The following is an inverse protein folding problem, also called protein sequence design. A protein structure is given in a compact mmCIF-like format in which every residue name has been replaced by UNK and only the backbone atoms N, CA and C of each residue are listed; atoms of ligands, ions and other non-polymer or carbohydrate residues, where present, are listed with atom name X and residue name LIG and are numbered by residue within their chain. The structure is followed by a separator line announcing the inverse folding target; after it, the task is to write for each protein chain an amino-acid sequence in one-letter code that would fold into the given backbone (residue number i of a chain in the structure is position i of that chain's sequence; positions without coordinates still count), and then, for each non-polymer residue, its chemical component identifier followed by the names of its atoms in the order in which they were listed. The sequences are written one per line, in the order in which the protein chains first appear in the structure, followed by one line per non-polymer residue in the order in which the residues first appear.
data_IF_429402346347
#
_entry.id   IF_429402346347
#
_cell.length_a   1.000
_cell.length_b   1.000
_cell.length_c   1.000
_cell.angle_alpha   90.00
_cell.angle_beta   90.00
_cell.angle_gamma   90.00
#
_symmetry.space_group_name_H-M   'P 1'
#
loop_
_entity.id
_entity.type
_entity.pdbx_description
1 polymer ?
#
# COMPACT_ATOMS: atom_id res chain seq x y z
N UNK A 1 25.10 19.12 -6.62
CA UNK A 1 25.80 19.28 -5.27
C UNK A 1 27.26 18.12 -5.32
N UNK A 2 26.83 16.88 -5.67
CA UNK A 2 27.86 16.25 -5.41
C UNK A 2 28.70 16.14 -6.72
N UNK A 3 28.98 16.62 -7.58
CA UNK A 3 30.00 16.77 -9.06
C UNK A 3 28.85 15.71 -10.48
N UNK A 4 30.02 15.32 -11.00
CA UNK A 4 29.81 14.48 -12.25
C UNK A 4 29.60 13.52 -11.81
N UNK A 5 28.41 12.59 -12.50
CA UNK A 5 28.31 11.33 -12.34
C UNK A 5 29.54 10.25 -12.13
N UNK A 6 30.28 10.61 -12.78
CA UNK A 6 31.60 10.23 -13.50
C UNK A 6 32.84 9.71 -12.17
N UNK A 7 32.32 11.11 -10.94
CA UNK A 7 33.22 11.46 -10.06
C UNK A 7 32.67 10.98 -8.51
N UNK A 8 31.12 11.08 -8.74
CA UNK A 8 29.89 10.69 -7.55
C UNK A 8 29.51 9.88 -8.13
N UNK A 9 28.46 8.63 -8.16
CA UNK A 9 27.66 8.24 -8.83
C UNK A 9 26.86 7.95 -7.87
N UNK A 10 25.65 7.10 -8.03
CA UNK A 10 24.65 6.34 -7.31
C UNK A 10 25.28 5.33 -6.11
N UNK A 11 26.12 4.48 -6.63
CA UNK A 11 26.97 3.68 -5.40
C UNK A 11 27.23 4.50 -4.41
N UNK A 12 28.52 5.85 -4.77
CA UNK A 12 28.42 6.33 -3.74
C UNK A 12 27.69 7.00 -2.75
N UNK A 13 26.43 6.76 -2.79
CA UNK A 13 25.48 7.22 -1.84
C UNK A 13 25.47 5.97 -0.67
N UNK A 14 25.78 5.05 -0.55
CA UNK A 14 25.38 3.72 0.05
C UNK A 14 26.46 4.26 1.34
N UNK A 15 27.87 4.49 0.85
CA UNK A 15 28.53 4.97 2.67
C UNK A 15 27.85 5.65 3.36
N UNK A 16 27.53 6.64 2.64
CA UNK A 16 26.77 7.60 3.78
C UNK A 16 24.82 7.44 4.47
N UNK A 17 24.61 6.48 3.48
CA UNK A 17 23.50 5.97 4.18
C UNK A 17 23.83 4.92 5.49
N UNK A 18 23.46 5.68 6.45
CA UNK A 18 24.29 5.01 7.57
C UNK A 18 22.82 4.64 8.79
N UNK A 19 21.87 5.09 8.39
CA UNK A 19 20.23 4.46 9.36
C UNK A 19 20.65 4.66 11.10
N UNK A 20 21.48 5.55 11.38
CA UNK A 20 21.99 5.42 12.62
C UNK A 20 20.79 5.64 13.77
N UNK A 21 19.88 6.40 13.23
CA UNK A 21 18.61 6.24 14.94
C UNK A 21 17.72 5.46 13.85
N UNK A 22 17.67 4.27 13.13
CA UNK A 22 16.96 3.44 12.86
C UNK A 22 16.94 2.60 14.24
N UNK A 23 15.59 2.67 14.60
CA UNK A 23 15.01 1.60 15.40
C UNK A 23 13.88 0.42 15.30
N UNK A 24 14.02 0.09 14.53
CA UNK A 24 12.82 -1.26 13.91
C UNK A 24 11.45 -1.34 15.00
N UNK A 25 11.76 -1.57 16.42
CA UNK A 25 10.80 -1.48 17.63
C UNK A 25 9.89 -0.41 17.26
N UNK A 26 10.44 0.64 17.55
CA UNK A 26 9.83 2.34 17.33
C UNK A 26 9.10 2.37 16.31
N UNK A 27 9.65 1.67 15.16
CA UNK A 27 8.80 2.63 14.03
C UNK A 27 7.87 1.09 14.20
N UNK A 28 7.67 0.02 13.96
CA UNK A 28 6.45 -1.33 14.49
C UNK A 28 5.61 -0.53 15.58
N UNK A 29 5.94 0.58 16.93
CA UNK A 29 4.73 0.22 17.82
C UNK A 29 3.99 1.77 17.12
N UNK A 30 4.93 2.70 16.47
CA UNK A 30 4.36 3.78 15.89
C UNK A 30 3.46 3.18 14.52
N UNK A 31 3.67 2.38 13.62
CA UNK A 31 2.63 1.59 12.94
C UNK A 31 1.51 0.81 13.28
N UNK A 32 2.13 -0.01 14.64
CA UNK A 32 0.84 -0.25 15.75
C UNK A 32 0.30 0.80 16.39
N UNK A 33 0.38 1.24 16.45
CA UNK A 33 -0.48 2.65 17.00
C UNK A 33 -1.53 3.30 15.92
N UNK A 34 -0.72 3.22 14.37
CA UNK A 34 -1.74 4.27 13.68
C UNK A 34 -2.79 3.39 13.33
N UNK A 35 -2.69 1.70 13.72
CA UNK A 35 -3.91 0.91 13.48
C UNK A 35 -3.54 -0.13 12.75
N UNK A 36 -2.27 -0.08 11.99
CA UNK A 36 -1.98 -1.10 10.96
C UNK A 36 -1.94 -2.65 11.42
N UNK A 37 -2.11 -3.56 10.30
CA UNK A 37 -2.03 -4.68 11.07
C UNK A 37 -1.06 -5.82 9.83
N UNK A 38 -0.60 -5.34 9.14
CA UNK A 38 0.77 -5.55 8.52
C UNK A 38 1.89 -4.66 8.30
N UNK A 39 3.16 -5.23 8.02
CA UNK A 39 4.32 -4.26 7.55
C UNK A 39 4.98 -5.40 6.43
N UNK A 40 5.10 -4.11 5.32
CA UNK A 40 5.95 -4.24 3.69
C UNK A 40 7.22 -3.49 3.62
N UNK A 41 8.45 -3.94 4.40
CA UNK A 41 9.41 -3.24 3.89
C UNK A 41 9.53 -2.98 2.73
N UNK A 42 10.43 -2.49 2.16
CA UNK A 42 11.01 -2.59 0.64
C UNK A 42 12.45 -3.38 1.24
N UNK A 43 12.62 -4.20 0.67
CA UNK A 43 13.79 -5.36 0.41
C UNK A 43 14.49 -5.18 -0.34
N UNK A 44 14.58 -4.89 -1.32
CA UNK A 44 15.33 -4.11 -2.62
C UNK A 44 14.93 -3.60 -3.66
N UNK A 45 15.30 -2.36 -4.15
CA UNK A 45 14.18 -1.77 -4.43
C UNK A 45 15.02 -1.70 -6.16
N UNK A 46 14.29 -0.27 -7.00
CA UNK A 46 14.99 -0.32 -8.41
C UNK A 46 16.62 -0.29 -8.43
N UNK A 47 17.23 0.60 -7.67
CA UNK A 47 18.53 0.17 -7.68
C UNK A 47 20.05 -0.53 -7.11
N UNK A 48 18.61 -2.07 -6.76
CA UNK A 48 19.87 -3.00 -6.47
C UNK A 48 20.46 -3.29 -4.91
N UNK A 49 20.14 -2.12 -4.29
CA UNK A 49 20.60 -2.53 -3.14
C UNK A 49 19.99 -3.25 -2.03
N UNK A 50 20.15 -3.93 -1.55
CA UNK A 50 19.58 -5.30 -0.58
C UNK A 50 19.64 -4.83 0.71
N UNK A 51 18.32 -4.40 0.89
CA UNK A 51 18.39 -3.91 2.62
C UNK A 51 18.09 -5.02 3.74
N UNK A 52 18.07 -6.07 3.53
CA UNK A 52 18.87 -7.51 4.21
C UNK A 52 20.11 -7.96 3.70
N UNK A 53 20.06 -9.16 4.48
CA UNK A 53 21.21 -10.25 4.19
C UNK A 53 21.65 -11.36 3.11
N UNK A 54 21.98 -10.74 2.07
CA UNK A 54 21.97 -11.42 0.91
C UNK A 54 23.39 -11.65 1.01
N UNK A 55 23.98 -13.52 0.19
CA UNK A 55 24.62 -13.88 -0.46
C UNK A 55 25.08 -13.89 -1.88
N UNK A 56 23.72 -13.29 -2.54
CA UNK A 56 23.46 -13.68 -3.74
C UNK A 56 24.16 -12.21 -4.06
N UNK A 57 24.43 -11.09 -3.51
CA UNK A 57 24.70 -9.50 -3.57
C UNK A 57 25.67 -9.02 -2.22
N UNK A 58 26.83 -8.41 -3.08
CA UNK A 58 27.97 -7.39 -1.69
C UNK A 58 27.27 -5.96 -1.68
N UNK A 59 26.57 -5.72 -2.66
CA UNK A 59 25.42 -4.67 -2.76
C UNK A 59 24.54 -4.83 -1.16
N UNK A 60 24.60 -4.88 -0.06
CA UNK A 60 23.84 -5.23 0.96
C UNK A 60 23.77 -4.27 1.83
N UNK A 61 22.97 -4.22 2.95
CA UNK A 61 22.83 -3.10 4.33
C UNK A 61 23.32 -4.06 5.18
N UNK A 62 24.15 -5.44 5.40
CA UNK A 62 24.73 -5.47 6.08
C UNK A 62 26.37 -5.63 5.88
N UNK A 63 26.57 -5.60 4.73
CA UNK A 63 27.93 -5.20 4.57
C UNK A 63 28.74 -3.73 3.89
N UNK A 64 27.68 -2.46 3.84
CA UNK A 64 27.63 -1.48 3.49
C UNK A 64 26.89 -0.82 4.23
N UNK A 65 26.68 0.43 4.20
CA UNK A 65 26.12 1.38 4.48
C UNK A 65 25.33 1.59 6.06
N UNK A 66 24.31 0.67 6.46
CA UNK A 66 23.72 0.59 7.81
C UNK A 66 24.69 -0.39 8.31
N UNK A 67 25.28 -1.36 8.00
CA UNK A 67 25.79 -2.83 8.65
C UNK A 67 25.18 -3.20 9.07
N UNK A 68 24.07 -3.43 8.55
CA UNK A 68 23.07 -4.62 9.61
C UNK A 68 21.75 -4.96 8.61
N UNK A 69 21.04 -6.08 9.92
CA UNK A 69 20.02 -6.42 8.50
C UNK A 69 18.91 -6.02 8.92
N UNK A 70 18.63 -4.90 7.77
CA UNK A 70 17.44 -4.24 8.16
C UNK A 70 16.21 -4.65 8.00
N UNK A 71 15.63 -5.78 7.11
CA UNK A 71 14.84 -6.63 6.98
C UNK A 71 14.76 -7.70 8.11
N UNK A 72 15.28 -8.20 8.83
CA UNK A 72 15.67 -9.17 9.54
C UNK A 72 15.23 -8.29 11.24
N UNK A 73 15.29 -6.91 11.12
CA UNK A 73 15.16 -6.34 12.17
C UNK A 73 13.68 -6.15 12.45
N UNK A 74 13.06 -5.77 11.23
CA UNK A 74 11.89 -5.23 10.84
C UNK A 74 10.80 -6.55 11.47
N UNK A 75 11.47 -7.70 10.64
CA UNK A 75 10.44 -8.73 10.78
C UNK A 75 10.38 -9.61 12.10
N UNK A 76 11.43 -9.48 12.90
CA UNK A 76 11.76 -10.04 14.74
C UNK A 76 10.64 -8.59 15.60
N UNK A 77 10.91 -7.41 15.13
CA UNK A 77 10.06 -6.20 15.50
C UNK A 77 8.32 -6.72 14.99
N UNK A 78 7.94 -7.05 14.41
CA UNK A 78 6.32 -7.17 13.82
C UNK A 78 6.02 -8.56 15.09
N UNK A 79 6.92 -9.57 14.87
CA UNK A 79 6.80 -10.92 15.53
C UNK A 79 6.72 -10.38 16.92
N UNK A 80 7.41 -9.60 17.86
CA UNK A 80 7.41 -9.22 19.21
C UNK A 80 6.10 -8.45 18.98
N UNK A 81 5.74 -7.42 18.25
CA UNK A 81 4.42 -6.45 18.36
C UNK A 81 3.14 -7.11 17.57
N UNK A 82 3.08 -8.48 17.16
CA UNK A 82 1.98 -8.93 16.94
C UNK A 82 1.59 -8.61 15.24
N UNK A 83 2.44 -8.02 14.55
CA UNK A 83 2.36 -7.44 13.22
C UNK A 83 2.47 -8.53 12.26
N UNK A 84 1.89 -8.87 11.06
CA UNK A 84 2.03 -9.63 9.95
C UNK A 84 3.26 -8.79 9.16
N UNK A 85 4.43 -9.86 9.07
CA UNK A 85 5.51 -9.57 7.83
C UNK A 85 5.22 -9.47 6.53
N UNK A 86 5.18 -8.22 6.02
CA UNK A 86 5.25 -8.94 4.21
C UNK A 86 6.59 -8.24 3.77
N UNK A 87 7.04 -8.52 2.17
CA UNK A 87 7.48 -8.00 1.77
C UNK A 87 7.65 -7.69 0.03
N UNK A 88 8.32 -6.90 0.28
CA UNK A 88 8.63 -6.04 -1.12
C UNK A 88 9.42 -5.89 -1.60
N UNK A 89 9.69 -6.57 -3.34
CA UNK A 89 10.80 -6.61 -4.09
C UNK A 89 10.55 -5.60 -5.37
N UNK A 90 11.63 -4.71 -5.65
CA UNK A 90 11.08 -3.97 -7.29
C UNK A 90 12.34 -4.52 -7.97
N UNK A 91 13.05 -5.43 -7.83
CA UNK A 91 14.33 -5.43 -8.63
C UNK A 91 13.86 -6.31 -9.80
N UNK A 92 13.24 -6.83 -10.27
CA UNK A 92 12.42 -6.90 -11.66
C UNK A 92 13.08 -5.58 -12.47
N UNK A 93 13.03 -4.19 -12.07
CA UNK A 93 13.20 -2.71 -13.01
C UNK A 93 14.58 -2.81 -12.89
N UNK A 94 15.66 -2.99 -11.82
CA UNK A 94 16.83 -3.12 -11.91
C UNK A 94 17.33 -3.69 -13.04
N UNK A 95 16.96 -4.02 -14.00
CA UNK A 95 17.28 -4.99 -15.36
C UNK A 95 17.86 -3.67 -16.77
N UNK A 96 16.93 -2.40 -16.36
CA UNK A 96 17.25 -1.07 -17.33
C UNK A 96 17.70 -0.03 -16.66
N UNK A 97 16.69 0.00 -15.07
CA UNK A 97 16.89 1.20 -14.09
C UNK A 97 17.77 1.95 -14.73
N UNK A 98 19.19 1.49 -14.76
CA UNK A 98 20.37 2.65 -14.64
C UNK A 98 20.30 3.17 -15.78
N UNK A 99 19.52 2.20 -17.27
CA UNK A 99 20.32 2.32 -18.48
C UNK A 99 20.65 3.68 -19.03
N UNK A 100 19.99 5.04 -18.58
CA UNK A 100 20.22 6.44 -19.11
C UNK A 100 21.64 6.39 -18.48
N UNK A 101 22.19 6.31 -17.45
CA UNK A 101 23.61 6.22 -16.76
C UNK A 101 24.77 5.99 -18.22
N UNK A 102 24.61 5.24 -18.87
CA UNK A 102 25.45 4.10 -20.22
C UNK A 102 25.22 5.51 -21.08
N UNK A 103 24.35 6.47 -21.57
CA UNK A 103 24.05 7.10 -22.53
C UNK A 103 24.89 8.43 -22.12
N UNK A 104 25.50 8.83 -20.62
CA UNK A 104 26.41 9.76 -20.37
C UNK A 104 27.75 9.04 -19.96
N UNK A 105 28.69 10.10 -19.67
CA UNK A 105 29.90 10.19 -19.04
C UNK A 105 29.29 9.95 -17.58
N UNK A 106 29.04 8.65 -16.96
CA UNK A 106 29.10 8.00 -15.68
C UNK A 106 29.45 6.80 -15.41
N UNK A 107 29.55 6.90 -13.79
CA UNK A 107 30.74 5.46 -13.28
C UNK A 107 29.31 3.84 -13.70
N UNK A 108 28.39 4.55 -14.44
CA UNK A 108 27.28 3.06 -14.48
C UNK A 108 28.39 2.26 -16.07
N UNK A 109 29.35 3.07 -16.59
CA UNK A 109 29.96 2.49 -17.89
C UNK A 109 31.46 2.12 -17.34
N UNK A 110 31.45 1.86 -15.96
CA UNK A 110 32.56 1.27 -14.71
C UNK A 110 32.23 0.04 -15.18
N UNK A 111 33.22 -1.15 -16.04
CA UNK A 111 33.20 -2.50 -15.74
C UNK A 111 33.42 -2.84 -14.23
N UNK A 112 34.22 -2.68 -13.05
CA UNK A 112 34.29 -2.35 -11.59
C UNK A 112 33.07 -2.79 -11.33
N UNK A 113 31.97 -1.58 -11.49
CA UNK A 113 30.51 -1.57 -11.00
C UNK A 113 29.38 -2.58 -11.33
N UNK A 114 29.94 -3.29 -12.58
CA UNK A 114 29.04 -3.91 -13.35
C UNK A 114 27.90 -4.77 -12.28
N UNK A 115 28.25 -5.51 -11.27
CA UNK A 115 27.70 -5.91 -10.25
C UNK A 115 26.80 -5.64 -9.61
N UNK A 116 26.77 -3.91 -9.44
CA UNK A 116 25.72 -3.27 -9.27
C UNK A 116 24.60 -2.49 -10.07
N UNK A 117 25.59 -1.77 -11.09
CA UNK A 117 24.85 -0.84 -11.93
C UNK A 117 24.35 -1.96 -13.37
N UNK A 118 24.69 -3.11 -13.04
CA UNK A 118 24.46 -4.24 -14.33
C UNK A 118 22.73 -4.83 -14.39
N UNK A 119 22.06 -5.30 -15.29
CA UNK A 119 22.78 -4.98 -17.13
C UNK A 119 22.71 -3.91 -17.33
N UNK A 120 21.61 -2.96 -16.94
CA UNK A 120 21.32 -1.35 -17.05
C UNK A 120 21.02 -1.03 -19.01
N UNK A 121 19.81 -2.57 -19.05
CA UNK A 121 19.99 -2.79 -20.62
C UNK A 121 18.90 -1.41 -21.32
N UNK A 122 19.36 -0.96 -22.16
CA UNK A 122 18.47 0.40 -22.45
C UNK A 122 17.04 0.03 -23.32
N UNK A 123 16.12 0.17 -22.44
CA UNK A 123 14.69 0.60 -23.01
C UNK A 123 14.20 1.42 -23.77
N UNK A 124 13.84 1.73 -25.06
CA UNK A 124 13.48 2.59 -25.56
C UNK A 124 12.27 3.22 -25.25
N UNK A 125 11.36 2.58 -24.68
CA UNK A 125 10.66 2.95 -24.11
C UNK A 125 10.29 4.24 -22.64
N UNK A 126 11.94 4.00 -22.29
CA UNK A 126 11.90 4.82 -21.02
C UNK A 126 12.62 5.84 -21.04
N UNK A 127 12.80 6.41 -22.29
CA UNK A 127 13.15 7.86 -22.06
C UNK A 127 13.06 8.91 -21.40
N UNK A 128 12.36 8.81 -20.19
CA UNK A 128 12.51 9.51 -19.04
C UNK A 128 11.06 10.38 -19.05
N UNK A 129 10.87 10.16 -20.29
CA UNK A 129 9.27 11.13 -20.34
C UNK A 129 7.91 10.40 -20.46
N UNK A 130 7.89 9.02 -20.43
CA UNK A 130 7.11 7.93 -21.32
C UNK A 130 7.23 6.87 -20.40
N UNK A 131 7.31 7.30 -19.06
CA UNK A 131 7.02 5.59 -18.04
C UNK A 131 5.21 5.48 -17.79
N UNK A 132 4.41 6.19 -18.33
CA UNK A 132 3.11 6.16 -18.25
C UNK A 132 2.27 5.95 -18.94
N UNK A 133 2.54 5.65 -20.43
CA UNK A 133 2.29 6.31 -21.54
C UNK A 133 2.06 4.63 -22.12
N UNK A 134 3.01 3.76 -21.61
CA UNK A 134 2.64 2.17 -22.25
C UNK A 134 2.04 1.24 -21.34
N UNK A 135 0.22 0.89 -21.26
CA UNK A 135 -0.04 0.24 -20.67
C UNK A 135 -0.37 -1.12 -21.06
N UNK A 136 0.48 -1.13 -22.38
CA UNK A 136 0.23 -2.51 -22.70
C UNK A 136 1.66 -3.42 -23.48
N UNK A 137 1.71 -4.89 -23.27
CA UNK A 137 2.93 -5.68 -23.16
C UNK A 137 3.85 -5.47 -24.46
N UNK A 138 4.39 -3.81 -24.47
CA UNK A 138 4.93 -3.65 -25.68
C UNK A 138 6.35 -3.43 -25.55
N UNK A 139 7.01 -3.76 -24.08
CA UNK A 139 8.17 -3.64 -23.87
C UNK A 139 9.03 -4.56 -25.17
N UNK A 140 9.96 -4.12 -25.71
CA UNK A 140 10.77 -4.35 -26.64
C UNK A 140 11.56 -5.40 -26.67
N UNK A 141 11.93 -5.33 -25.03
CA UNK A 141 13.05 -5.88 -23.77
C UNK A 141 12.54 -7.07 -23.26
N UNK A 142 12.58 -8.10 -23.34
CA UNK A 142 12.54 -9.09 -22.17
C UNK A 142 14.19 -9.67 -21.54
N UNK A 143 13.82 -9.65 -20.33
CA UNK A 143 14.98 -10.02 -19.73
C UNK A 143 15.64 -11.17 -19.63
N UNK A 144 16.62 -11.57 -19.82
CA UNK A 144 17.88 -12.64 -19.95
C UNK A 144 17.44 -13.43 -19.23
N UNK A 145 17.96 -14.54 -19.89
CA UNK A 145 17.72 -15.59 -18.80
C UNK A 145 18.29 -15.78 -17.39
N UNK A 146 19.73 -15.50 -17.47
CA UNK A 146 20.41 -15.16 -16.42
C UNK A 146 20.12 -14.37 -15.26
N UNK A 147 19.52 -13.34 -15.88
CA UNK A 147 19.12 -12.04 -14.77
C UNK A 147 17.83 -12.84 -14.39
N UNK A 148 16.53 -13.57 -15.29
CA UNK A 148 15.68 -14.49 -14.61
C UNK A 148 15.74 -15.29 -13.23
N UNK A 149 17.43 -16.35 -13.96
CA UNK A 149 17.42 -16.84 -12.91
C UNK A 149 18.27 -16.37 -11.53
N UNK A 150 18.76 -15.12 -11.47
CA UNK A 150 19.31 -14.30 -10.52
C UNK A 150 18.09 -13.84 -9.59
N UNK A 151 17.44 -13.38 -10.43
CA UNK A 151 16.19 -13.10 -9.93
C UNK A 151 14.82 -13.84 -9.20
N UNK A 152 14.93 -14.57 -9.70
CA UNK A 152 14.52 -16.03 -9.13
C UNK A 152 15.28 -16.48 -7.45
N UNK A 153 16.18 -16.55 -8.03
CA UNK A 153 17.00 -17.30 -6.56
C UNK A 153 17.22 -16.41 -5.19
N UNK A 154 17.43 -14.99 -5.97
CA UNK A 154 17.33 -13.39 -4.92
C UNK A 154 16.02 -13.85 -3.84
N UNK A 155 14.94 -13.87 -5.05
CA UNK A 155 13.64 -14.29 -4.14
C UNK A 155 13.45 -15.07 -3.10
N UNK A 156 13.93 -16.18 -3.77
CA UNK A 156 13.64 -17.42 -3.06
C UNK A 156 14.41 -17.67 -1.99
N UNK A 157 15.82 -16.68 -1.67
CA UNK A 157 16.42 -16.62 -0.39
C UNK A 157 15.42 -15.56 0.63
N UNK A 158 15.17 -14.68 -0.13
CA UNK A 158 14.37 -13.89 0.84
C UNK A 158 12.98 -14.61 1.31
N UNK A 159 12.41 -15.28 0.82
CA UNK A 159 10.76 -16.17 0.74
C UNK A 159 11.81 -16.88 2.16
N UNK A 160 12.96 -17.94 2.33
CA UNK A 160 13.51 -18.74 3.36
C UNK A 160 13.75 -18.03 4.47
N UNK A 161 14.51 -17.13 4.15
CA UNK A 161 14.89 -16.21 5.78
C UNK A 161 13.77 -15.64 6.31
N UNK A 162 12.82 -15.06 5.50
CA UNK A 162 11.77 -14.33 6.29
C UNK A 162 10.40 -14.04 6.35
N UNK A 163 9.91 -15.62 5.77
CA UNK A 163 9.05 -16.41 5.54
C UNK A 163 7.73 -14.87 5.40
N UNK A 164 7.88 -14.02 4.59
CA UNK A 164 6.51 -13.13 4.47
C UNK A 164 5.28 -13.50 4.61
N UNK A 165 4.45 -13.25 4.92
CA UNK A 165 2.66 -13.59 4.69
C UNK A 165 1.94 -13.24 3.22
N UNK A 166 3.02 -12.07 2.84
CA UNK A 166 2.50 -11.50 1.41
C UNK A 166 3.55 -11.07 0.57
N UNK A 167 3.94 -11.39 -0.82
CA UNK A 167 5.47 -10.45 -1.69
C UNK A 167 4.84 -10.00 -2.42
N UNK A 168 5.13 -8.54 -1.86
CA UNK A 168 4.98 -7.57 -3.46
C UNK A 168 5.60 -7.54 -4.44
N UNK A 169 5.30 -7.30 -5.36
CA UNK A 169 5.69 -6.77 -6.97
C UNK A 169 5.57 -5.96 -7.24
N UNK A 170 6.35 -4.94 -7.88
CA UNK A 170 5.96 -3.49 -8.89
C UNK A 170 5.58 -4.51 -10.40
N UNK A 171 5.52 -3.10 -10.76
CA UNK A 171 5.24 -3.35 -12.17
C UNK A 171 5.52 -3.97 -13.20
N UNK A 172 6.93 -4.52 -13.56
CA UNK A 172 7.70 -5.02 -14.46
C UNK A 172 7.29 -6.46 -14.81
N UNK A 173 7.31 -6.80 -13.63
CA UNK A 173 7.15 -8.43 -13.98
C UNK A 173 5.99 -9.02 -15.01
N UNK A 174 5.24 -8.20 -15.12
CA UNK A 174 3.94 -8.37 -16.62
C UNK A 174 4.53 -8.88 -17.24
N UNK A 175 6.08 -8.09 -17.65
CA UNK A 175 6.81 -8.71 -18.49
C UNK A 175 6.81 -9.82 -19.37
N UNK A 176 6.46 -10.35 -20.50
CA UNK A 176 6.83 -11.75 -21.60
C UNK A 176 7.85 -12.41 -20.82
N UNK A 177 8.70 -11.98 -20.10
CA UNK A 177 10.17 -13.12 -19.89
C UNK A 177 9.82 -13.11 -18.58
N UNK A 178 9.23 -12.82 -17.69
CA UNK A 178 8.90 -13.21 -16.32
C UNK A 178 7.90 -15.00 -16.21
N UNK A 179 6.82 -14.60 -17.16
CA UNK A 179 6.06 -15.27 -17.07
C UNK A 179 6.29 -16.61 -16.74
N UNK A 180 7.36 -17.66 -17.51
CA UNK A 180 7.75 -19.48 -16.67
C UNK A 180 8.14 -18.73 -15.11
N UNK A 181 9.14 -18.04 -14.91
CA UNK A 181 9.53 -17.66 -13.87
C UNK A 181 8.39 -17.59 -12.79
N UNK A 182 7.81 -16.81 -12.80
CA UNK A 182 6.34 -16.40 -11.89
C UNK A 182 5.52 -17.39 -11.66
N UNK A 183 5.35 -18.51 -12.27
CA UNK A 183 5.15 -19.70 -12.45
C UNK A 183 5.90 -20.95 -10.67
N UNK A 184 7.41 -20.77 -11.69
CA UNK A 184 8.16 -21.60 -10.60
C UNK A 184 8.22 -20.87 -9.35
N UNK A 185 8.35 -18.92 -9.04
CA UNK A 185 7.90 -18.87 -7.93
C UNK A 185 7.06 -19.16 -7.17
N UNK A 186 5.90 -18.61 -7.68
CA UNK A 186 4.59 -19.40 -7.00
C UNK A 186 4.58 -20.62 -6.90
N UNK A 187 4.87 -21.44 -7.42
CA UNK A 187 5.15 -23.02 -7.10
C UNK A 187 5.96 -23.22 -5.80
N UNK A 188 7.25 -22.66 -5.64
CA UNK A 188 8.41 -22.64 -4.46
C UNK A 188 7.71 -21.51 -3.36
N UNK A 189 6.85 -20.92 -3.58
CA UNK A 189 6.17 -19.91 -2.30
C UNK A 189 5.34 -20.17 -1.33
N UNK A 190 4.43 -21.36 -2.46
CA UNK A 190 3.08 -21.86 -1.95
C UNK A 190 3.96 -23.04 -0.99
N UNK A 191 4.54 -23.89 -1.97
CA UNK A 191 5.46 -25.15 -1.55
C UNK A 191 5.85 -24.78 -0.06
N UNK A 192 6.62 -23.73 0.30
CA UNK A 192 7.07 -23.66 1.59
C UNK A 192 6.04 -22.64 2.70
N UNK A 193 5.15 -22.01 2.09
CA UNK A 193 4.03 -22.05 2.81
C UNK A 193 3.32 -22.75 3.39
N UNK A 194 3.02 -24.13 3.08
CA UNK A 194 2.39 -25.02 3.04
C UNK A 194 3.66 -26.13 4.28
N UNK A 195 4.75 -25.49 3.70
CA UNK A 195 6.18 -26.56 4.68
C UNK A 195 6.06 -25.63 6.26
N UNK A 196 5.72 -24.40 6.50
CA UNK A 196 5.53 -23.42 7.34
C UNK A 196 3.91 -23.77 8.15
N UNK A 197 3.10 -24.49 7.35
CA UNK A 197 1.65 -23.61 7.78
C UNK A 197 0.99 -22.19 8.01
N UNK A 198 1.59 -21.95 6.87
CA UNK A 198 0.97 -20.70 6.66
C UNK A 198 0.45 -20.17 5.53
N UNK A 199 -0.76 -19.38 5.53
CA UNK A 199 -1.41 -19.14 4.44
C UNK A 199 -0.91 -17.42 3.94
N UNK A 200 -0.13 -17.71 2.59
CA UNK A 200 0.44 -16.06 1.88
C UNK A 200 -0.29 -16.03 0.77
N UNK A 201 0.17 -14.60 0.11
CA UNK A 201 -0.38 -14.27 -1.09
C UNK A 201 0.91 -13.55 -1.89
N UNK A 202 0.59 -13.48 -2.80
CA UNK A 202 1.42 -11.92 -4.10
C UNK A 202 0.92 -11.21 -4.30
N UNK A 203 1.41 -9.97 -4.54
CA UNK A 203 0.60 -8.72 -4.96
C UNK A 203 1.48 -8.40 -6.33
N UNK A 204 0.64 -7.74 -6.96
CA UNK A 204 1.19 -7.66 -8.68
C UNK A 204 0.37 -6.13 -9.69
N UNK A 205 1.35 -5.57 -9.82
CA UNK A 205 0.32 -4.74 -11.00
C UNK A 205 0.23 -5.39 -12.53
N UNK A 206 -0.59 -4.47 -13.00
CA UNK A 206 -0.87 -4.82 -14.43
C UNK A 206 -1.23 -6.14 -15.15
N UNK A 207 -0.96 -6.88 -15.86
CA UNK A 207 -1.24 -7.98 -16.32
C UNK A 207 -0.23 -9.22 -15.90
N UNK A 208 0.31 -9.25 -14.86
CA UNK A 208 1.67 -10.46 -14.57
C UNK A 208 1.12 -11.77 -13.93
N UNK A 209 -0.72 -11.26 -13.26
CA UNK A 209 -0.90 -12.40 -13.40
C UNK A 209 -2.19 -12.71 -13.60
N UNK A 210 -2.95 -13.65 -14.08
CA UNK A 210 -4.67 -13.73 -14.06
C UNK A 210 -5.58 -13.25 -12.72
N UNK A 211 -6.42 -12.48 -12.85
CA UNK A 211 -7.33 -12.24 -12.33
C UNK A 211 -7.91 -13.79 -11.58
N UNK A 212 -7.96 -13.31 -9.85
CA UNK A 212 -7.94 -13.91 -8.89
C UNK A 212 -6.56 -15.14 -8.31
N UNK A 213 -5.79 -14.87 -9.35
CA UNK A 213 -4.50 -16.14 -8.89
C UNK A 213 -3.79 -15.19 -7.82
N UNK A 214 -3.68 -13.95 -7.91
CA UNK A 214 -2.69 -13.17 -6.75
C UNK A 214 -3.91 -11.80 -6.67
N UNK A 215 -3.33 -11.22 -5.39
CA UNK A 215 -4.11 -9.53 -5.15
C UNK A 215 -3.51 -8.37 -6.24
N UNK A 216 -4.56 -8.15 -6.83
CA UNK A 216 -4.24 -7.03 -7.92
C UNK A 216 -3.83 -5.54 -6.64
N UNK A 217 -2.95 -4.90 -7.48
CA UNK A 217 -2.53 -3.58 -6.76
C UNK A 217 -2.87 -2.43 -8.02
N UNK A 218 -3.50 -1.60 -7.20
CA UNK A 218 -4.02 -0.25 -8.36
C UNK A 218 -3.12 1.20 -7.46
N UNK A 219 -1.54 1.07 -8.08
CA UNK A 219 -0.74 1.82 -7.26
C UNK A 219 -1.37 3.50 -7.58
N UNK A 220 -1.42 4.17 -6.21
CA UNK A 220 -2.13 5.55 -6.11
C UNK A 220 -3.26 6.00 -6.01
N UNK A 221 -4.22 4.82 -6.77
CA UNK A 221 -5.66 4.61 -7.31
C UNK A 221 -6.73 4.14 -6.52
N UNK A 222 -7.73 4.15 -7.47
CA UNK A 222 -8.73 3.09 -7.00
C UNK A 222 -9.61 2.55 -7.47
N UNK A 223 -10.87 1.98 -7.47
CA UNK A 223 -12.10 1.36 -8.36
C UNK A 223 -13.23 2.10 -7.94
N UNK A 224 -14.21 2.53 -9.09
CA UNK A 224 -14.96 3.21 -9.32
C UNK A 224 -16.51 2.14 -8.73
N UNK A 225 -16.41 1.08 -8.43
CA UNK A 225 -17.55 0.13 -7.66
C UNK A 225 -16.99 -1.05 -6.59
N UNK A 226 -17.57 -1.59 -6.49
CA UNK A 226 -17.16 -2.90 -5.67
C UNK A 226 -16.57 -3.76 -6.40
N UNK A 227 -15.48 -4.65 -6.15
CA UNK A 227 -14.61 -5.41 -6.63
C UNK A 227 -15.27 -6.43 -6.01
N UNK A 228 -15.53 -7.82 -6.91
CA UNK A 228 -16.38 -8.88 -6.15
C UNK A 228 -14.69 -9.93 -5.72
N UNK A 229 -14.00 -9.79 -6.38
CA UNK A 229 -12.06 -10.07 -5.60
C UNK A 229 -11.85 -8.62 -4.52
N UNK A 230 -10.85 -9.45 -3.63
CA UNK A 230 -10.12 -8.63 -2.84
C UNK A 230 -9.07 -8.12 -3.87
N UNK A 231 -8.55 -6.84 -3.31
CA UNK A 231 -7.84 -5.95 -4.56
C UNK A 231 -6.65 -4.79 -2.64
N UNK A 232 -5.86 -4.17 -3.53
CA UNK A 232 -5.22 -3.43 -2.91
C UNK A 232 -4.85 -2.37 -3.58
N UNK A 233 -4.55 -1.15 -2.56
CA UNK A 233 -3.82 -0.08 -3.46
C UNK A 233 -3.06 0.63 -2.43
N UNK A 234 -1.81 1.11 -2.79
CA UNK A 234 -0.55 1.25 -2.57
C UNK A 234 -0.80 2.87 -2.82
N UNK A 235 -0.62 3.71 -1.17
CA UNK A 235 -0.57 5.14 -1.40
C UNK A 235 0.58 5.59 -0.39
N UNK A 236 1.28 7.01 -0.67
CA UNK A 236 2.13 7.68 0.48
C UNK A 236 1.39 8.75 1.13
N UNK A 237 1.94 8.75 2.20
CA UNK A 237 1.59 9.72 3.42
C UNK A 237 1.83 11.16 2.23
N UNK A 238 3.50 11.46 1.52
CA UNK A 238 3.89 11.88 0.74
C UNK A 238 3.06 12.36 -0.26
N UNK A 239 2.76 13.27 -0.45
CA UNK A 239 2.11 13.84 -2.06
C UNK A 239 2.93 13.80 -3.44
N UNK A 240 4.15 14.08 -2.91
CA UNK A 240 5.12 13.86 -4.21
C UNK A 240 6.20 13.31 -4.76
N UNK A 241 6.34 12.44 -3.24
CA UNK A 241 7.40 11.01 -3.46
C UNK A 241 7.17 10.44 -2.51
N UNK A 242 7.50 9.09 -2.84
CA UNK A 242 7.78 7.47 -2.13
C UNK A 242 8.72 7.70 -1.23
N UNK A 243 9.42 8.43 -1.03
CA UNK A 243 10.96 8.42 -0.20
C UNK A 243 11.06 9.69 0.02
N UNK A 244 11.63 9.66 1.06
CA UNK A 244 11.97 11.40 2.09
C UNK A 244 12.55 12.84 1.02
N UNK A 245 11.95 13.79 0.81
CA UNK A 245 12.44 14.97 0.41
C UNK A 245 12.29 15.84 1.27
N UNK A 246 13.40 17.05 1.04
CA UNK A 246 12.82 18.29 2.33
C UNK A 246 11.79 18.88 2.20
N UNK A 247 11.71 19.11 0.59
CA UNK A 247 10.20 19.68 0.34
C UNK A 247 8.76 19.44 -0.33
N UNK A 248 9.14 17.58 0.62
CA UNK A 248 7.60 17.40 0.30
C UNK A 248 5.96 18.06 1.04
N UNK A 249 5.05 17.62 0.63
CA UNK A 249 3.89 18.09 0.94
C UNK A 249 3.35 16.59 1.17
N UNK A 250 2.54 16.51 2.50
CA UNK A 250 2.06 15.62 2.89
C UNK A 250 0.53 15.80 2.85
N UNK A 251 -0.61 14.67 3.44
CA UNK A 251 -1.78 14.42 2.93
C UNK A 251 -1.95 14.73 4.25
N UNK A 252 -3.47 15.08 4.26
CA UNK A 252 -3.89 15.24 6.02
C UNK A 252 -4.40 13.79 6.44
N UNK A 253 -4.39 13.96 7.69
CA UNK A 253 -5.29 12.23 7.90
C UNK A 253 -6.14 12.42 7.57
N UNK A 254 -7.31 12.77 7.82
CA UNK A 254 -8.83 13.52 6.62
C UNK A 254 -8.78 12.27 5.18
N UNK A 255 -7.53 13.08 4.71
CA UNK A 255 -7.55 12.60 3.47
C UNK A 255 -7.24 10.88 3.06
N UNK A 256 -6.52 10.46 4.17
CA UNK A 256 -6.22 9.08 4.31
C UNK A 256 -7.32 8.05 5.09
N UNK A 257 -8.23 8.72 6.05
CA UNK A 257 -9.13 8.28 6.42
C UNK A 257 -10.02 8.30 5.58
N UNK A 258 -10.95 9.00 4.63
CA UNK A 258 -11.50 8.94 4.09
C UNK A 258 -10.89 8.33 2.48
N UNK A 259 -9.95 8.06 1.94
CA UNK A 259 -9.51 7.04 1.09
C UNK A 259 -9.93 5.61 2.03
N UNK A 260 -9.30 5.29 2.84
CA UNK A 260 -9.41 4.20 3.64
C UNK A 260 -11.03 3.23 3.31
N UNK A 261 -11.77 4.02 3.90
CA UNK A 261 -13.25 3.90 3.85
C UNK A 261 -13.92 3.95 2.62
N UNK A 262 -13.72 4.60 1.53
CA UNK A 262 -13.89 4.34 0.51
C UNK A 262 -13.05 3.00 -0.58
N UNK A 263 -12.02 2.38 0.05
CA UNK A 263 -11.42 1.48 -0.53
C UNK A 263 -11.73 0.11 -0.04
N UNK A 264 -12.18 0.39 1.22
CA UNK A 264 -12.58 -0.86 2.34
C UNK A 264 -14.02 -1.24 2.18
N UNK A 265 -15.15 -0.41 1.57
CA UNK A 265 -16.43 -0.05 1.25
C UNK A 265 -16.41 -0.74 -0.17
N UNK A 266 -15.46 -0.88 -1.23
CA UNK A 266 -15.11 -1.84 -2.44
C UNK A 266 -14.36 -2.65 -2.37
N UNK A 267 -14.02 -3.24 -0.98
CA UNK A 267 -13.49 -4.46 -1.12
C UNK A 267 -12.27 -4.46 -1.17
N UNK A 268 -11.71 -3.16 -0.59
CA UNK A 268 -10.08 -3.03 -1.02
C UNK A 268 -9.26 -3.11 0.07
N UNK A 269 -7.97 -3.07 -0.16
CA UNK A 269 -6.96 -2.75 1.12
C UNK A 269 -6.08 -1.65 0.94
N UNK A 270 -5.82 -1.10 1.81
CA UNK A 270 -4.90 0.10 2.09
C UNK A 270 -3.47 -0.28 2.20
N UNK A 271 -2.33 0.02 1.40
CA UNK A 271 -1.36 -0.61 1.66
C UNK A 271 -0.55 0.97 1.63
N UNK A 272 0.06 1.47 3.20
CA UNK A 272 0.27 3.15 3.46
C UNK A 272 1.64 3.14 3.15
N UNK A 273 2.58 4.07 2.54
CA UNK A 273 3.71 4.25 2.86
C UNK A 273 4.15 5.49 3.89
N UNK A 274 4.96 5.05 4.50
CA UNK A 274 6.35 5.86 4.70
C UNK A 274 7.43 6.14 4.38
N UNK A 275 8.12 7.48 4.55
CA UNK A 275 9.02 7.54 3.64
C UNK A 275 10.46 7.98 4.46
N UNK A 276 10.98 7.07 5.41
CA UNK A 276 12.18 7.47 6.27
C UNK A 276 13.27 8.23 5.95
N UNK A 277 13.79 9.03 7.07
CA UNK A 277 15.38 9.94 6.26
C UNK A 277 16.37 8.79 6.33
N UNK A 278 17.08 9.39 5.73
CA UNK A 278 18.73 8.49 5.64
C UNK A 278 19.18 8.15 7.45
N UNK A 279 18.36 9.15 7.73
CA UNK A 279 19.29 8.27 9.47
C UNK A 279 18.31 7.27 9.91
N UNK A 280 17.24 7.00 9.51
CA UNK A 280 16.24 5.97 9.91
C UNK A 280 15.19 6.66 10.72
N UNK A 281 14.83 8.38 10.60
CA UNK A 281 14.06 8.90 11.57
C UNK A 281 12.87 8.98 10.28
N UNK A 282 11.59 8.40 10.85
CA UNK A 282 10.15 9.19 10.36
C UNK A 282 10.05 10.57 11.09
N UNK A 283 9.67 11.61 9.33
CA UNK A 283 9.09 13.21 9.92
C UNK A 283 8.42 13.18 10.95
N UNK A 284 8.33 14.16 11.38
CA UNK A 284 7.11 14.63 12.69
C UNK A 284 5.43 14.66 11.62
N UNK A 285 5.34 15.11 10.50
CA UNK A 285 4.27 15.43 9.64
C UNK A 285 4.23 14.32 9.70
N UNK A 286 4.68 12.70 9.27
CA UNK A 286 3.90 11.91 8.78
C UNK A 286 3.72 10.87 10.81
N UNK A 287 4.36 11.25 11.66
CA UNK A 287 4.47 10.78 12.54
C UNK A 287 2.73 11.28 13.08
N UNK A 288 2.32 12.29 12.86
CA UNK A 288 1.27 12.91 13.05
C UNK A 288 0.42 12.43 12.48
N UNK A 289 0.43 12.59 11.46
CA UNK A 289 -1.03 11.90 10.48
C UNK A 289 -1.39 10.39 10.84
N UNK A 290 -0.06 9.67 10.96
CA UNK A 290 -0.33 7.96 11.77
C UNK A 290 -0.69 8.12 12.93
N UNK A 291 -0.64 8.54 13.32
CA UNK A 291 -0.98 9.29 15.13
C UNK A 291 -2.74 9.45 15.18
N UNK A 292 -3.07 10.49 14.27
CA UNK A 292 -4.46 10.85 14.11
C UNK A 292 -5.36 9.37 13.54
N UNK A 293 -4.44 9.23 12.38
CA UNK A 293 -4.88 7.69 11.68
C UNK A 293 -5.67 7.01 12.93
N UNK A 294 -4.68 6.24 13.89
CA UNK A 294 -4.86 5.28 14.78
C UNK A 294 -5.44 6.20 15.64
N UNK A 295 -6.02 7.25 15.67
CA UNK A 295 -7.15 7.45 16.96
C UNK A 295 -8.41 7.36 16.63
N UNK A 296 -8.66 7.54 15.20
CA UNK A 296 -9.68 7.51 14.56
C UNK A 296 -10.05 6.01 14.34
N UNK A 297 -8.83 5.39 13.87
CA UNK A 297 -9.37 3.93 14.48
C UNK A 297 -9.63 3.05 15.24
N UNK A 298 -9.05 3.62 16.59
CA UNK A 298 -9.23 2.95 17.73
C UNK A 298 -11.17 3.08 18.31
N UNK A 299 -11.20 4.32 17.19
CA UNK A 299 -12.80 4.35 17.96
C UNK A 299 -13.92 3.92 16.75
N UNK A 300 -13.51 3.86 15.20
CA UNK A 300 -14.33 3.29 14.04
C UNK A 300 -13.65 2.46 13.75
N UNK A 301 -12.70 1.75 14.22
CA UNK A 301 -12.03 0.43 13.22
C UNK A 301 -12.85 -0.65 13.12
N UNK A 302 -13.94 -1.10 14.16
CA UNK A 302 -14.56 -1.86 14.38
C UNK A 302 -15.52 -2.19 12.71
N UNK A 303 -16.10 -0.86 12.10
CA UNK A 303 -16.11 -0.90 10.30
C UNK A 303 -15.53 -0.97 9.68
N UNK A 304 -14.16 -0.85 9.66
CA UNK A 304 -13.06 -0.96 8.71
C UNK A 304 -12.45 -2.68 8.87
N UNK A 305 -12.01 -3.06 10.05
CA UNK A 305 -10.99 -4.46 10.04
C UNK A 305 -12.18 -5.89 10.47
N UNK A 306 -11.67 -6.30 9.29
CA UNK A 306 -12.33 -7.75 9.04
C UNK A 306 -13.77 -7.59 8.54
N UNK A 307 -14.14 -6.77 7.95
CA UNK A 307 -15.46 -6.81 7.27
C UNK A 307 -15.39 -6.85 5.70
N UNK A 308 -17.17 -7.14 5.32
CA UNK A 308 -16.51 -6.83 3.53
C UNK A 308 -17.95 -5.69 3.10
N UNK A 309 -17.57 -6.11 1.74
CA UNK A 309 -18.76 -4.59 1.33
C UNK A 309 -20.11 -5.27 1.20
N UNK A 310 -21.02 -4.40 1.59
CA UNK A 310 -22.05 -4.49 1.33
C UNK A 310 -23.01 -4.37 -0.28
N UNK A 311 -24.45 -4.77 -0.02
CA UNK A 311 -24.93 -4.38 -1.43
C UNK A 311 -24.62 -3.56 -2.43
N UNK A 312 -24.01 -2.28 -2.05
CA UNK A 312 -23.61 -1.07 -2.12
C UNK A 312 -22.24 -0.36 -1.76
N UNK A 313 -21.61 0.45 -2.22
CA UNK A 313 -20.26 0.69 -1.93
C UNK A 313 -20.74 1.94 -0.90
N UNK A 314 -21.91 2.76 -1.23
CA UNK A 314 -21.89 3.93 -0.92
C UNK A 314 -23.55 4.51 -1.41
N UNK A 315 -23.67 5.73 -1.27
CA UNK A 315 -24.17 6.86 -1.76
C UNK A 315 -23.63 8.07 -1.50
N UNK A 316 -24.40 8.90 -2.52
CA UNK A 316 -24.10 10.54 -2.81
C UNK A 316 -23.14 10.94 -3.88
N UNK A 317 -22.67 11.94 -3.94
CA UNK A 317 -22.10 12.26 -5.91
C UNK A 317 -20.75 11.66 -5.89
N UNK A 318 -19.92 11.83 -4.53
CA UNK A 318 -18.26 11.83 -4.79
C UNK A 318 -18.03 10.47 -5.10
N UNK A 319 -17.11 10.07 -5.94
CA UNK A 319 -16.60 8.74 -6.42
C UNK A 319 -15.30 8.91 -6.87
N UNK A 320 -14.54 7.98 -6.84
CA UNK A 320 -13.53 7.94 -7.36
C UNK A 320 -13.85 7.50 -9.13
N UNK A 321 -12.19 8.02 -9.66
CA UNK A 321 -12.28 7.71 -11.49
C UNK A 321 -11.06 6.42 -10.96
N UNK A 322 -11.75 5.44 -11.92
CA UNK A 322 -10.90 4.25 -12.07
C UNK A 322 -9.29 4.68 -12.13
N UNK A 323 -8.67 3.62 -11.91
CA UNK A 323 -7.16 3.89 -12.17
C UNK A 323 -6.11 3.93 -11.09
N UNK A 324 -5.21 3.94 -11.87
CA UNK A 324 -4.20 4.43 -11.28
C UNK A 324 -3.43 6.04 -11.20
N UNK A 325 -2.77 6.48 -10.38
CA UNK A 325 -2.66 8.07 -9.64
C UNK A 325 -3.71 8.77 -9.82
N UNK A 326 -4.68 8.73 -9.01
CA UNK A 326 -5.74 9.60 -8.65
C UNK A 326 -5.64 10.04 -7.20
N UNK A 327 -4.66 9.75 -6.38
CA UNK A 327 -4.63 9.93 -4.99
C UNK A 327 -4.40 11.62 -4.70
N UNK A 328 -3.88 12.55 -5.87
CA UNK A 328 -3.65 13.69 -5.98
C UNK A 328 -4.26 14.48 -5.06
N UNK A 329 -5.56 14.52 -5.13
CA UNK A 329 -6.47 15.54 -4.09
C UNK A 329 -7.52 14.77 -3.15
N UNK A 330 -7.48 15.44 -2.17
CA UNK A 330 -8.53 15.28 -1.15
C UNK A 330 -9.69 15.20 -1.64
N UNK A 331 -10.55 14.16 -1.87
CA UNK A 331 -12.10 14.06 -2.66
C UNK A 331 -13.33 15.58 -1.44
N UNK A 332 -14.32 16.25 -2.40
CA UNK A 332 -14.98 17.00 -1.74
C UNK A 332 -16.39 16.88 -1.32
N UNK A 333 -15.95 15.36 0.16
CA UNK A 333 -17.29 14.79 0.06
C UNK A 333 -18.11 15.95 1.10
N UNK A 334 -19.34 15.11 1.12
CA UNK A 334 -20.06 16.30 1.92
C UNK A 334 -20.96 15.37 2.79
N UNK A 335 -22.43 15.77 3.27
CA UNK A 335 -22.95 15.55 4.42
C UNK A 335 -23.81 14.23 3.64
N UNK A 336 -24.34 14.25 2.23
CA UNK A 336 -24.94 13.12 2.01
C UNK A 336 -24.05 11.76 1.29
N UNK A 337 -22.51 12.06 1.30
CA UNK A 337 -22.00 11.12 1.00
C UNK A 337 -21.49 10.09 1.88
N UNK A 338 -22.25 8.68 1.80
CA UNK A 338 -22.07 7.55 2.17
C UNK A 338 -21.20 6.57 1.82
N UNK A 339 -20.55 5.34 2.68
CA UNK A 339 -19.54 4.34 2.33
C UNK A 339 -19.75 3.66 3.50
N UNK A 340 -20.57 2.52 2.83
CA UNK A 340 -21.21 1.14 3.38
C UNK A 340 -20.04 -0.13 3.47
N UNK A 341 -20.01 -0.80 4.88
CA UNK A 341 -19.12 -1.90 5.22
C UNK A 341 -20.42 -2.72 6.04
N UNK A 342 -19.95 -3.99 5.74
CA UNK A 342 -21.00 -5.30 6.24
C UNK A 342 -20.10 -6.20 7.62
N UNK A 343 -21.09 -6.98 8.63
CA UNK A 343 -20.10 -7.84 9.22
C UNK A 343 -21.23 -8.15 10.00
N UNK A 344 -21.47 -9.46 10.32
CA UNK A 344 -22.23 -10.42 11.21
C UNK A 344 -23.48 -9.53 11.89
N UNK A 345 -24.55 -9.11 10.35
CA UNK A 345 -25.69 -8.14 10.78
C UNK A 345 -25.78 -7.01 11.31
N UNK A 346 -24.55 -6.28 10.74
CA UNK A 346 -23.78 -5.11 11.06
C UNK A 346 -24.09 -4.22 9.48
N UNK A 347 -24.82 -3.21 9.30
CA UNK A 347 -24.07 -2.19 7.92
C UNK A 347 -23.60 -1.51 9.29
N UNK A 348 -22.30 -1.05 9.26
CA UNK A 348 -21.46 0.16 8.86
C UNK A 348 -21.66 1.16 7.87
N UNK A 349 -22.46 2.12 7.93
CA UNK A 349 -22.53 3.51 7.39
C UNK A 349 -21.83 4.58 8.09
N UNK A 350 -21.11 4.90 7.15
CA UNK A 350 -19.48 6.01 7.12
C UNK A 350 -20.33 7.26 6.50
N UNK A 351 -20.90 8.56 7.56
CA UNK A 351 -20.87 9.69 6.93
C UNK A 351 -19.85 10.36 6.75
N UNK A 352 -19.59 10.46 5.01
CA UNK A 352 -17.80 11.39 4.68
C UNK A 352 -17.58 12.42 5.64
N UNK A 353 -18.49 13.36 5.58
CA UNK A 353 -18.73 14.50 5.80
C UNK A 353 -19.64 15.17 6.65
N UNK A 354 -19.43 14.80 8.34
CA UNK A 354 -20.83 15.23 9.37
C UNK A 354 -20.64 16.79 9.36
N UNK A 355 -21.88 17.58 9.22
CA UNK A 355 -22.24 18.93 9.69
C UNK A 355 -23.31 19.29 10.19
N UNK A 356 -23.46 18.56 11.60
CA UNK A 356 -23.87 18.65 12.59
C UNK A 356 -25.64 18.48 12.91
N UNK A 357 -25.91 18.02 11.47
CA UNK A 357 -27.33 18.25 11.21
C UNK A 357 -27.67 16.49 11.50
N UNK A 358 -28.85 16.28 11.39
CA UNK A 358 -29.37 14.86 10.84
C UNK A 358 -28.74 14.23 10.25
N UNK A 359 -28.00 12.50 10.09
CA UNK A 359 -27.83 11.83 8.63
C UNK A 359 -29.08 11.25 7.98
N UNK A 360 -28.86 11.89 6.68
CA UNK A 360 -29.76 11.26 5.76
C UNK A 360 -29.34 10.02 4.91
N UNK A 361 -29.80 9.13 5.07
CA UNK A 361 -29.42 7.90 3.69
C UNK A 361 -30.46 7.10 3.35
N UNK A 362 -30.72 7.49 2.08
CA UNK A 362 -31.70 7.04 1.16
C UNK A 362 -31.19 5.35 0.39
N UNK A 363 -30.46 5.30 0.62
CA UNK A 363 -30.19 3.76 0.34
C UNK A 363 -30.84 2.78 1.28
N UNK A 364 -30.87 3.28 2.64
CA UNK A 364 -31.66 2.30 3.25
C UNK A 364 -33.03 2.61 4.02
N UNK A 365 -33.77 3.40 2.94
CA UNK A 365 -35.37 3.54 2.63
C UNK A 365 -36.17 1.88 2.84
N UNK A 366 -37.44 2.35 3.62
CA UNK A 366 -38.34 0.80 3.20
C UNK A 366 -38.97 0.70 1.89
N UNK A 367 -39.30 1.64 1.10
CA UNK A 367 -39.82 1.34 -0.24
C UNK A 367 -39.31 0.98 -1.44
N UNK A 368 -39.06 -0.25 -1.58
CA UNK A 368 -37.89 -0.34 -3.24
C UNK A 368 -36.28 -0.45 -2.03
N UNK A 369 -36.35 -0.33 -0.96
CA UNK A 369 -35.13 -0.81 -0.19
C UNK A 369 -34.62 -1.79 0.23
N UNK A 370 -34.07 -1.94 0.61
CA UNK A 370 -32.95 -3.54 1.57
C UNK A 370 -34.43 -3.96 2.18
N UNK A 371 -34.49 -5.47 2.22
CA UNK A 371 -35.59 -6.31 2.83
C UNK A 371 -34.85 -6.35 4.43
N UNK A 372 -34.87 -5.99 5.20
CA UNK A 372 -34.33 -5.93 7.00
C UNK A 372 -35.18 -5.39 7.64
N UNK A 373 -35.34 -5.24 8.87
CA UNK A 373 -35.84 -4.51 10.22
C UNK A 373 -34.52 -3.63 10.25
N UNK A 374 -34.49 -2.32 10.85
CA UNK A 374 -33.78 -1.99 11.92
C UNK A 374 -33.84 -2.14 13.25
N UNK A 375 -33.10 -2.63 14.03
CA UNK A 375 -33.53 -2.66 15.69
C UNK A 375 -32.68 -1.60 16.06
N UNK A 376 -31.29 -1.46 15.86
CA UNK A 376 -30.74 -0.39 16.36
C UNK A 376 -29.70 0.40 15.54
N UNK A 377 -29.49 1.65 15.85
CA UNK A 377 -28.38 2.57 15.46
C UNK A 377 -27.32 3.37 16.31
N UNK A 378 -26.30 2.72 16.63
CA UNK A 378 -25.29 3.23 17.48
C UNK A 378 -24.22 4.23 16.51
N UNK A 379 -24.13 5.63 17.34
CA UNK A 379 -22.66 6.25 16.88
C UNK A 379 -21.53 5.74 17.49
N UNK A 380 -20.40 4.56 16.01
CA UNK A 380 -19.76 3.72 16.73
C UNK A 380 -18.71 4.16 17.53
N UNK A 381 -18.22 5.71 17.58
CA UNK A 381 -17.25 6.15 18.04
C UNK A 381 -17.76 6.61 19.64
N UNK A 382 -18.99 6.51 20.35
CA UNK A 382 -19.25 6.70 21.50
C UNK A 382 -19.95 5.94 22.16
N UNK A 383 -20.27 4.56 20.99
CA UNK A 383 -21.48 3.41 21.51
C UNK A 383 -22.72 3.81 22.01
N UNK A 384 -23.20 5.45 21.57
CA UNK A 384 -24.31 5.67 22.18
C UNK A 384 -25.45 5.72 21.07
N UNK A 385 -26.50 5.18 21.48
CA UNK A 385 -27.75 4.63 20.51
C UNK A 385 -28.54 6.27 20.47
N UNK A 386 -29.05 5.95 19.13
CA UNK A 386 -29.35 7.61 18.27
C UNK A 386 -30.57 7.30 18.08
N UNK A 387 -31.71 7.60 18.12
CA UNK A 387 -33.21 7.86 17.55
C UNK A 387 -32.59 8.28 15.95
N UNK A 388 -33.81 7.26 15.21
CA UNK A 388 -33.67 7.31 13.86
C UNK A 388 -35.12 7.08 13.66
N UNK A 389 -35.73 7.26 11.92
CA UNK A 389 -36.71 7.20 11.78
C UNK A 389 -36.85 6.53 9.89
N UNK A 390 -37.21 5.43 10.06
CA UNK A 390 -37.33 4.53 8.58
C UNK A 390 -38.66 5.11 7.79
N UNK A 391 -38.54 6.12 6.66
CA UNK A 391 -39.67 5.74 5.95
C UNK A 391 -39.73 5.14 4.15
N UNK A 392 -40.68 5.48 3.62
CA UNK A 392 -40.72 5.19 2.42
C UNK A 392 -39.47 5.87 1.35
N UNK A 393 -39.15 6.78 1.96
CA UNK A 393 -38.04 7.13 0.99
C UNK A 393 -36.53 6.76 1.50
N UNK A 394 -36.08 7.54 2.92
CA UNK A 394 -35.08 7.50 3.59
C UNK A 394 -34.93 7.26 4.88
N UNK A 395 -33.69 6.34 5.40
CA UNK A 395 -33.53 6.50 6.94
C UNK A 395 -32.70 7.63 7.35
N UNK A 396 -33.47 8.30 8.17
CA UNK A 396 -32.91 9.73 9.05
C UNK A 396 -32.45 9.05 10.20
N UNK A 397 -31.11 9.54 10.43
CA UNK A 397 -30.65 9.58 12.20
C UNK A 397 -30.51 10.57 12.77
N UNK A 398 -31.02 10.76 13.78
CA UNK A 398 -31.35 12.47 14.81
C UNK A 398 -29.70 12.40 15.23
N UNK A 399 -29.59 13.77 14.75
CA UNK A 399 -28.00 14.37 15.34
C UNK A 399 -27.96 14.77 16.24
N UNK A 400 -26.29 14.30 16.81
CA UNK A 400 -26.10 14.71 18.82
C UNK A 400 -24.69 15.49 18.42
N UNK A 401 -24.71 16.24 19.02
CA UNK A 401 -23.27 17.25 19.71
C UNK A 401 -22.15 16.53 18.80
N UNK A 402 -21.72 15.40 18.29
CA UNK A 402 -20.82 14.42 17.80
C UNK A 402 -20.87 14.31 16.29
N UNK A 403 -22.40 14.79 15.36
CA UNK A 403 -22.26 15.26 14.27
C UNK A 403 -21.38 16.08 13.86
N UNK A 404 -20.55 17.23 14.44
CA UNK A 404 -19.64 17.75 14.00
C UNK A 404 -18.80 17.98 13.68
N UNK A 405 -18.07 16.74 13.74
CA UNK A 405 -16.68 16.24 13.53
C UNK A 405 -15.92 16.34 12.77
N UNK A 406 -14.17 17.00 12.13
CA UNK A 406 -13.78 17.11 11.64
C UNK A 406 -13.39 16.19 10.50
N UNK A 407 -13.91 14.83 11.34
CA UNK A 407 -13.67 13.22 10.07
C UNK A 407 -14.69 12.65 10.37
N UNK A 408 -14.70 11.48 9.54
CA UNK A 408 -15.55 10.71 8.98
C UNK A 408 -16.38 10.18 10.26
N UNK A 409 -17.84 9.81 10.34
CA UNK A 409 -18.37 9.37 11.52
C UNK A 409 -19.13 7.91 11.47
N UNK A 410 -19.04 6.57 11.92
CA UNK A 410 -19.78 5.53 11.81
C UNK A 410 -20.68 5.31 12.19
N UNK A 411 -21.96 5.25 11.69
CA UNK A 411 -23.43 4.28 12.52
C UNK A 411 -23.20 2.87 12.20
N UNK A 412 -23.04 1.99 13.45
CA UNK A 412 -23.37 1.01 13.00
C UNK A 412 -24.83 0.67 13.19
N UNK A 413 -25.08 -0.15 12.45
CA UNK A 413 -26.67 -0.51 11.97
C UNK A 413 -27.22 -1.92 12.16
N UNK A 414 -27.87 -2.19 13.00
CA UNK A 414 -28.02 -3.64 13.56
C UNK A 414 -29.24 -3.70 12.68
N UNK A 415 -29.19 -5.06 11.76
CA UNK A 415 -30.23 -5.41 11.12
C UNK A 415 -30.23 -7.02 11.53
N UNK A 416 -31.78 -7.33 11.18
CA UNK A 416 -32.61 -9.03 11.18
C UNK A 416 -31.99 -9.83 10.48
#
# INVERSE_FOLDING_TARGET
NYGPQNKFGYKDFIPIFKGEKFNADKWLALFKESGAKFVMPVCEHHDGFAMYDTQFNRWNATKMGPCRDVIGEIKSACEKQGLTFCASSHRAEHYFFMNMGKTIDSDVNDEKYQDFYGPAVHCPEFDGNTLHKTTENTYSIGASKEWLEDWLVRTCELIDKYQPADLYFDWWIHNHSFKPYLKKLCAYYYNRADEWGKEVTVNYKHEAFAPTVATFDVERGALTDISPIPWQTDTAIGKRSWGYTKNNEFKSARHIITDLIDIVSKNGMLLLNVGPKADGTITDEETAVLKQLGAWLKLNGEGIYNTTFWKTFGEGKVNNKAGFFQDSSEKKFTNKDFRFTYKNGYIYAFQMRPNGKDAVIKTLKKKNGPDFIIENITLLSTGEKLEFERSDTKLTVKANSRFSDNYPICFKIEID
#
